data_IF_400351435103
#
_entry.id   IF_400351435103
#
_cell.length_a   1.000
_cell.length_b   1.000
_cell.length_c   1.000
_cell.angle_alpha   90.00
_cell.angle_beta   90.00
_cell.angle_gamma   90.00
#
_symmetry.space_group_name_H-M   'P 1'
#
loop_
_entity.id
_entity.type
_entity.pdbx_description
1 polymer ?
#
# COMPACT_ATOMS: atom_id res chain seq x y z
N UNK A 1 -2.03 5.22 -15.90
CA UNK A 1 -0.88 5.83 -15.28
C UNK A 1 0.51 4.51 -15.53
N UNK A 2 1.69 4.59 -15.48
CA UNK A 2 2.57 4.07 -15.67
C UNK A 2 3.34 3.25 -14.36
N UNK A 3 3.59 2.06 -14.29
CA UNK A 3 4.02 1.58 -12.68
C UNK A 3 5.58 2.81 -12.28
N UNK A 4 6.38 3.10 -13.28
CA UNK A 4 7.41 3.96 -13.42
C UNK A 4 7.12 5.73 -13.10
N UNK A 5 6.22 5.88 -13.75
CA UNK A 5 5.60 7.04 -13.64
C UNK A 5 4.54 7.32 -12.02
N UNK A 6 4.02 6.14 -11.53
CA UNK A 6 4.06 6.04 -9.69
C UNK A 6 4.88 5.75 -9.04
N UNK A 7 5.69 5.43 -9.23
CA UNK A 7 7.37 5.20 -8.21
C UNK A 7 7.96 6.51 -8.25
N UNK A 8 8.36 7.23 -9.58
CA UNK A 8 8.66 8.34 -9.71
C UNK A 8 7.80 9.26 -8.87
N UNK A 9 6.41 9.51 -8.82
CA UNK A 9 5.81 9.68 -8.06
C UNK A 9 5.79 10.34 -6.45
N UNK A 10 5.71 8.62 -5.83
CA UNK A 10 6.07 8.20 -4.55
C UNK A 10 7.77 8.51 -4.02
N UNK A 11 8.57 8.46 -5.46
CA UNK A 11 10.09 8.52 -4.38
C UNK A 11 10.29 10.49 -4.46
N UNK A 12 9.53 11.18 -5.41
CA UNK A 12 9.07 12.56 -5.20
C UNK A 12 8.80 12.88 -4.03
N UNK A 13 7.72 12.36 -3.94
CA UNK A 13 6.50 12.80 -2.08
C UNK A 13 7.10 12.25 -1.14
N UNK A 14 8.77 11.33 -0.89
CA UNK A 14 9.17 10.66 0.09
C UNK A 14 9.64 11.67 0.94
N UNK A 15 9.91 11.86 1.87
CA UNK A 15 9.94 12.25 2.88
C UNK A 15 11.31 11.60 3.86
N UNK A 16 12.18 11.97 4.52
CA UNK A 16 12.91 11.21 5.03
C UNK A 16 13.25 11.72 6.73
N UNK A 17 12.48 12.60 6.96
CA UNK A 17 12.32 13.05 8.23
C UNK A 17 11.13 12.59 8.91
N UNK A 18 9.77 11.88 7.71
CA UNK A 18 8.99 10.82 8.37
C UNK A 18 9.45 10.03 8.23
N UNK A 19 10.38 9.18 7.63
CA UNK A 19 11.08 7.65 8.41
C UNK A 19 11.11 7.56 9.83
N UNK A 20 12.22 8.77 10.16
CA UNK A 20 13.15 9.26 11.28
C UNK A 20 11.63 8.97 12.30
N UNK A 21 10.69 10.19 12.10
CA UNK A 21 9.44 9.91 12.96
C UNK A 21 8.46 8.65 12.96
N UNK A 22 8.35 8.40 11.96
CA UNK A 22 7.60 6.78 12.27
C UNK A 22 8.67 5.54 12.74
N UNK A 23 9.71 5.64 12.59
CA UNK A 23 10.51 4.89 13.50
C UNK A 23 10.54 5.21 14.64
N UNK A 24 10.66 6.51 15.30
CA UNK A 24 10.55 6.86 16.70
C UNK A 24 9.49 6.90 17.44
N UNK A 25 8.12 7.23 16.61
CA UNK A 25 6.91 6.80 17.32
C UNK A 25 6.36 6.01 17.55
N UNK A 26 6.48 5.14 16.28
CA UNK A 26 5.81 3.71 16.18
C UNK A 26 6.85 2.27 16.37
N UNK A 27 8.23 2.73 16.28
CA UNK A 27 8.89 1.60 16.02
C UNK A 27 8.98 0.49 14.93
N UNK A 28 8.58 0.83 14.03
CA UNK A 28 8.62 0.03 12.71
C UNK A 28 9.90 0.26 11.87
N UNK A 29 10.47 -0.74 11.86
CA UNK A 29 11.38 -0.83 10.87
C UNK A 29 10.92 -1.13 9.40
N UNK A 30 10.04 -0.61 9.09
CA UNK A 30 9.58 -0.37 7.88
C UNK A 30 10.71 -0.26 6.61
N UNK A 31 11.32 -1.52 6.43
CA UNK A 31 12.19 -1.50 5.34
C UNK A 31 11.80 -1.51 4.25
N UNK A 32 12.02 -0.11 3.28
CA UNK A 32 11.33 0.82 2.17
C UNK A 32 9.89 1.21 2.21
N UNK A 33 9.80 2.38 3.51
CA UNK A 33 9.28 2.97 3.93
C UNK A 33 9.75 4.21 3.39
N UNK A 34 9.14 5.16 2.35
CA UNK A 34 9.23 6.79 2.02
C UNK A 34 8.70 7.58 2.61
N UNK A 35 8.03 7.44 3.49
CA UNK A 35 7.08 8.33 4.58
C UNK A 35 6.81 9.54 4.07
N UNK A 36 5.69 8.86 2.74
CA UNK A 36 4.65 9.89 2.43
C UNK A 36 3.41 10.03 3.55
N UNK A 37 2.60 11.20 2.91
CA UNK A 37 1.37 11.19 3.52
C UNK A 37 0.45 10.41 3.00
N UNK A 38 -0.36 10.06 4.31
CA UNK A 38 -1.49 9.38 3.26
C UNK A 38 -2.72 10.18 2.50
N UNK A 39 -2.61 11.53 2.83
CA UNK A 39 -3.33 12.53 1.96
C UNK A 39 -2.56 12.64 0.42
N UNK A 40 -1.50 12.43 0.34
CA UNK A 40 -0.90 12.41 -0.82
C UNK A 40 -1.27 11.08 -1.41
N UNK A 41 -1.14 10.00 -0.87
CA UNK A 41 -1.64 8.74 -1.63
C UNK A 41 -2.71 8.59 -1.77
N UNK A 42 -3.73 9.01 -0.96
CA UNK A 42 -5.33 9.43 -1.48
C UNK A 42 -5.61 9.80 -2.32
N UNK A 43 -4.47 11.12 -2.68
CA UNK A 43 -4.71 12.11 -4.03
C UNK A 43 -4.48 11.19 -5.17
N UNK A 44 -3.35 10.77 -4.99
CA UNK A 44 -2.84 9.77 -6.11
C UNK A 44 -3.58 8.46 -7.09
N UNK A 45 -3.94 8.05 -5.33
CA UNK A 45 -5.31 6.92 -5.73
C UNK A 45 -6.17 7.30 -6.77
N UNK A 46 -6.92 8.79 -6.42
CA UNK A 46 -7.74 8.83 -7.37
C UNK A 46 -7.24 9.66 -8.61
N UNK A 47 -6.11 10.01 -8.70
CA UNK A 47 -5.74 10.22 -9.90
C UNK A 47 -5.57 9.39 -11.28
N UNK A 48 -4.95 8.16 -10.28
CA UNK A 48 -4.84 6.68 -10.80
C UNK A 48 -6.34 6.20 -11.26
N UNK A 49 -7.30 6.12 -10.35
CA UNK A 49 -8.14 5.45 -10.77
C UNK A 49 -7.86 3.98 -10.15
N UNK A 50 -9.14 3.00 -10.98
CA UNK A 50 -8.93 1.57 -10.26
C UNK A 50 -8.01 0.64 -11.62
N UNK A 51 -7.02 0.10 -10.87
CA UNK A 51 -5.84 -0.15 -12.57
C UNK A 51 -5.16 -1.95 -11.65
N UNK A 52 -5.92 -3.00 -11.83
CA UNK A 52 -5.32 -4.01 -11.22
C UNK A 52 -4.28 -4.60 -11.86
N UNK A 53 -3.76 -4.57 -12.84
CA UNK A 53 -1.98 -4.69 -13.44
C UNK A 53 -1.22 -3.78 -12.53
N UNK A 54 -1.37 -2.48 -12.73
CA UNK A 54 -0.79 -1.42 -11.87
C UNK A 54 -0.96 -1.72 -10.72
N UNK A 55 -1.85 -2.56 -9.73
CA UNK A 55 -2.05 -2.56 -8.82
C UNK A 55 -0.91 -3.61 -8.12
N UNK A 56 -0.93 -5.06 -8.74
CA UNK A 56 0.11 -5.72 -8.56
C UNK A 56 1.42 -5.88 -8.95
N UNK A 57 1.68 -4.60 -9.66
CA UNK A 57 3.13 -4.03 -10.38
C UNK A 57 4.02 -3.86 -9.05
N UNK A 58 2.51 -2.40 -8.64
CA UNK A 58 3.10 -2.08 -6.85
C UNK A 58 3.11 -3.08 -5.83
N UNK A 59 2.56 -3.88 -5.74
CA UNK A 59 2.91 -4.27 -4.71
C UNK A 59 4.47 -5.40 -4.66
N UNK A 60 4.55 -5.93 -5.94
CA UNK A 60 5.96 -6.52 -6.45
C UNK A 60 6.88 -5.85 -6.72
N UNK A 61 6.92 -4.55 -6.16
CA UNK A 61 7.92 -2.89 -5.90
C UNK A 61 8.02 -3.22 -4.46
N UNK A 62 7.83 -4.34 -3.30
CA UNK A 62 8.33 -4.25 -2.01
C UNK A 62 8.34 -3.12 -1.54
N UNK A 63 7.71 -1.75 -1.77
CA UNK A 63 7.79 -0.37 -1.21
C UNK A 63 6.72 -0.45 -0.52
N UNK A 64 6.76 0.22 0.73
CA UNK A 64 5.72 0.28 2.06
C UNK A 64 4.38 0.75 1.40
N UNK A 65 4.60 2.03 0.85
CA UNK A 65 3.37 3.28 0.31
C UNK A 65 3.18 2.81 -0.82
N UNK A 66 3.45 2.04 -1.94
CA UNK A 66 3.58 1.26 -2.64
C UNK A 66 1.96 0.34 -2.46
N UNK A 67 2.15 -0.80 -1.95
CA UNK A 67 1.65 -1.70 -0.94
C UNK A 67 0.36 -0.80 -0.44
N UNK A 68 0.01 0.11 -0.04
CA UNK A 68 -0.79 0.90 0.72
C UNK A 68 -1.56 1.39 -0.79
N UNK A 69 -0.84 2.10 -1.60
CA UNK A 69 -1.39 2.36 -2.83
C UNK A 69 -2.23 1.03 -3.57
N UNK A 70 -1.42 0.19 -3.80
CA UNK A 70 -2.37 -1.11 -4.42
C UNK A 70 -3.34 -1.20 -3.97
N UNK A 71 -4.08 -1.46 -2.47
CA UNK A 71 -4.47 -1.62 -1.48
C UNK A 71 -5.94 -0.47 -2.29
N UNK A 72 -5.43 0.47 -2.62
CA UNK A 72 -6.57 1.76 -3.16
C UNK A 72 -6.86 1.40 -4.42
N UNK A 73 -5.89 0.99 -5.57
CA UNK A 73 -6.27 1.28 -6.61
C UNK A 73 -6.77 -0.25 -7.31
N UNK A 74 -6.62 -1.27 -6.79
CA UNK A 74 -6.88 -2.82 -6.48
C UNK A 74 -8.42 -2.72 -6.66
N UNK A 75 -9.54 -3.45 -7.50
CA UNK A 75 -11.12 -3.85 -7.38
C UNK A 75 -11.38 -4.76 -6.50
N UNK A 76 -11.96 -4.33 -5.27
CA UNK A 76 -12.33 -5.84 -4.68
C UNK A 76 -12.91 -6.52 -5.23
N UNK A 77 -13.53 -6.40 -6.26
CA UNK A 77 -14.60 -7.39 -7.18
C UNK A 77 -13.47 -8.35 -7.69
N UNK A 78 -12.45 -8.17 -8.00
CA UNK A 78 -11.68 -9.02 -8.75
C UNK A 78 -10.35 -9.74 -7.80
N UNK A 79 -10.65 -9.68 -7.02
CA UNK A 79 -9.72 -9.95 -6.07
C UNK A 79 -9.64 -11.74 -5.72
N UNK A 80 -8.61 -12.20 -5.91
CA UNK A 80 -9.69 -13.97 -6.09
C UNK A 80 -8.80 -14.13 -4.37
N UNK A 81 -8.98 -15.28 -3.75
CA UNK A 81 -8.58 -15.79 -2.37
C UNK A 81 -7.32 -15.95 -2.35
N UNK A 82 -7.10 -16.75 -3.46
CA UNK A 82 -5.39 -16.79 -3.33
C UNK A 82 -4.56 -15.62 -3.08
N UNK A 83 -5.20 -14.80 -4.03
CA UNK A 83 -3.91 -12.90 -4.45
C UNK A 83 -4.34 -12.55 -2.57
N UNK A 84 -5.41 -12.71 -1.88
CA UNK A 84 -5.73 -12.33 -0.91
C UNK A 84 -4.77 -12.72 0.11
N UNK A 85 -4.87 -14.14 -0.04
CA UNK A 85 -4.11 -15.04 1.28
C UNK A 85 -2.11 -14.47 0.77
N UNK A 86 -1.48 -14.37 -0.43
CA UNK A 86 -0.24 -14.03 -0.78
C UNK A 86 -0.28 -12.66 -0.12
N UNK A 87 -1.50 -11.84 0.03
CA UNK A 87 -1.65 -9.78 0.55
C UNK A 87 -1.01 -10.50 1.98
N UNK A 88 -1.95 -10.96 2.57
CA UNK A 88 -1.90 -11.34 4.36
C UNK A 88 -0.47 -11.92 4.95
N UNK A 89 -0.03 -12.85 3.86
CA UNK A 89 1.61 -13.27 4.21
C UNK A 89 2.33 -12.45 4.17
N UNK A 90 2.21 -11.95 2.91
CA UNK A 90 3.42 -10.76 2.72
C UNK A 90 3.54 -9.25 3.55
N UNK A 91 2.24 -8.94 4.41
CA UNK A 91 1.49 -8.45 5.60
C UNK A 91 2.68 -8.54 6.66
N UNK A 92 3.48 -8.55 6.90
CA UNK A 92 4.33 -9.00 8.11
C UNK A 92 4.25 -7.97 9.35
N UNK A 93 3.95 -6.70 9.09
CA UNK A 93 3.52 -5.44 9.67
C UNK A 93 2.34 -5.57 9.92
N UNK A 94 1.82 -5.28 11.14
CA UNK A 94 0.27 -5.23 11.94
C UNK A 94 -0.10 -3.99 11.53
N UNK A 95 0.10 -2.56 11.24
CA UNK A 95 -0.29 -1.64 10.30
C UNK A 95 -0.73 -1.53 8.95
N UNK A 96 -0.41 -2.39 8.24
CA UNK A 96 -1.18 -2.45 6.72
C UNK A 96 -2.35 -3.23 7.04
N UNK A 97 -2.79 -4.03 8.20
CA UNK A 97 -4.04 -4.58 8.67
C UNK A 97 -5.15 -3.62 9.39
N UNK A 98 -5.26 -2.30 9.61
CA UNK A 98 -5.65 -1.27 10.39
C UNK A 98 -6.82 -0.95 8.72
N UNK A 99 -7.88 -0.24 9.03
CA UNK A 99 -9.23 -0.57 8.40
C UNK A 99 -8.74 -0.77 7.08
N UNK A 100 -7.81 -0.03 5.93
CA UNK A 100 -7.70 0.21 4.84
C UNK A 100 -8.55 -1.13 3.77
N UNK A 101 -8.33 -2.36 4.50
CA UNK A 101 -8.98 -3.78 4.29
C UNK A 101 -10.50 -4.10 4.83
N UNK A 102 -11.09 -3.15 5.37
CA UNK A 102 -12.41 -2.90 5.51
C UNK A 102 -13.44 -2.57 4.59
N UNK A 103 -13.25 -3.10 3.23
CA UNK A 103 -14.48 -3.87 2.64
C UNK A 103 -15.35 -4.82 3.13
N UNK A 104 -16.33 -5.22 3.18
CA UNK A 104 -16.84 -6.42 3.76
C UNK A 104 -16.20 -7.48 3.35
N UNK A 105 -15.39 -8.33 4.05
CA UNK A 105 -15.02 -9.54 4.13
C UNK A 105 -16.16 -10.41 4.79
N UNK A 106 -16.36 -11.53 4.28
CA UNK A 106 -17.56 -12.27 5.24
C UNK A 106 -16.08 -12.86 6.57
N UNK A 107 -16.71 -12.17 7.90
CA UNK A 107 -15.83 -13.19 8.56
C UNK A 107 -14.95 -14.17 8.39
N UNK A 108 -13.65 -14.11 8.09
CA UNK A 108 -12.55 -15.09 8.45
C UNK A 108 -11.22 -14.26 8.90
N UNK A 109 -11.75 -14.20 10.47
CA UNK A 109 -10.76 -13.81 11.35
C UNK A 109 -10.17 -15.19 11.96
N UNK A 110 -9.03 -15.74 11.80
CA UNK A 110 -8.42 -16.40 12.80
C UNK A 110 -7.56 -15.90 14.02
#
# INVERSE_FOLDING_TARGET
>A
MNLQQVVTRLQALADPEKIVIKERKFGIKAQNSLGIYHKDLKDLAKEIGRDNSLAHALFETGIYEARILCSKIHDPMCITKEQMDQWVMTFENWEICDPTFRTPLPRICI
#
